data_IF_028194730442
#
_entry.id   IF_028194730442
#
_cell.length_a   1.000
_cell.length_b   1.000
_cell.length_c   1.000
_cell.angle_alpha   90.00
_cell.angle_beta   90.00
_cell.angle_gamma   90.00
#
_symmetry.space_group_name_H-M   'P 1'
#
loop_
_entity.id
_entity.type
_entity.pdbx_description
1 polymer ?
#
# COMPACT_ATOMS: atom_id res chain seq x y z
N UNK A 1 -14.36 -16.98 -28.39
CA UNK A 1 -15.30 -16.08 -27.63
C UNK A 1 -14.15 -14.91 -26.72
N UNK A 2 -13.84 -13.72 -27.37
CA UNK A 2 -12.92 -13.06 -26.99
C UNK A 2 -13.16 -11.70 -26.15
N UNK A 3 -12.48 -12.14 -24.97
CA UNK A 3 -12.53 -11.25 -23.71
C UNK A 3 -12.11 -10.04 -24.57
N UNK A 4 -12.76 -9.01 -24.39
CA UNK A 4 -12.42 -7.44 -24.73
C UNK A 4 -11.85 -6.57 -23.44
N UNK A 5 -10.89 -5.53 -23.29
CA UNK A 5 -11.49 -4.23 -23.16
C UNK A 5 -10.29 -4.38 -21.68
N UNK A 6 -9.20 -3.52 -21.21
CA UNK A 6 -9.16 -2.64 -20.32
C UNK A 6 -9.65 -1.27 -21.05
N UNK A 7 -10.51 -0.96 -19.63
CA UNK A 7 -10.93 0.97 -19.66
C UNK A 7 -9.53 1.30 -19.37
N UNK A 8 -9.26 2.23 -20.22
CA UNK A 8 -8.27 3.40 -20.21
C UNK A 8 -8.86 3.62 -18.33
N UNK A 9 -7.58 3.17 -17.78
CA UNK A 9 -7.62 3.81 -16.13
C UNK A 9 -7.47 5.39 -15.96
N UNK A 10 -8.45 6.12 -15.76
CA UNK A 10 -8.45 7.42 -15.65
C UNK A 10 -7.89 7.56 -14.28
N UNK A 11 -6.56 8.06 -13.96
CA UNK A 11 -6.44 8.32 -12.69
C UNK A 11 -6.30 9.91 -12.42
N UNK A 12 -7.35 10.62 -11.55
CA UNK A 12 -8.02 11.61 -11.40
C UNK A 12 -6.58 12.09 -10.40
N UNK A 13 -6.05 11.39 -9.59
CA UNK A 13 -5.02 11.83 -9.40
C UNK A 13 -4.17 11.01 -8.26
N UNK A 14 -2.58 11.33 -8.42
CA UNK A 14 -1.60 9.88 -7.70
C UNK A 14 -1.12 10.64 -6.70
N UNK A 15 -0.61 10.20 -5.15
CA UNK A 15 0.32 10.58 -4.06
C UNK A 15 0.78 9.46 -4.00
N UNK A 16 2.41 9.88 -3.73
CA UNK A 16 3.07 8.86 -3.62
C UNK A 16 4.21 9.29 -2.25
N UNK A 17 4.18 8.48 -1.41
CA UNK A 17 4.48 8.42 0.25
C UNK A 17 6.04 7.72 0.30
N UNK A 18 6.45 6.90 -0.56
CA UNK A 18 7.68 6.18 -0.49
C UNK A 18 8.75 6.84 -1.71
N UNK A 19 8.87 7.92 -2.15
CA UNK A 19 10.04 8.18 -2.96
C UNK A 19 9.72 7.48 -4.43
N UNK A 20 10.70 7.82 -5.32
CA UNK A 20 10.20 7.29 -6.64
C UNK A 20 11.53 6.87 -7.04
N UNK A 21 11.64 5.10 -7.60
CA UNK A 21 12.37 4.88 -7.73
C UNK A 21 13.03 5.01 -9.08
N UNK A 22 14.68 5.22 -9.08
CA UNK A 22 15.28 5.87 -10.29
C UNK A 22 15.42 7.34 -10.45
N UNK A 23 14.98 8.30 -8.89
CA UNK A 23 14.63 9.60 -8.84
C UNK A 23 14.98 10.28 -9.55
N UNK A 24 16.99 10.27 -9.95
CA UNK A 24 17.83 10.59 -10.61
C UNK A 24 18.09 10.07 -12.25
N UNK A 25 17.43 9.11 -12.51
CA UNK A 25 17.14 9.10 -14.28
C UNK A 25 16.70 10.00 -14.83
N UNK A 26 17.33 10.21 -15.92
CA UNK A 26 16.63 11.47 -17.05
C UNK A 26 15.15 11.23 -17.51
N UNK A 27 15.13 9.97 -18.27
CA UNK A 27 13.82 9.94 -18.63
C UNK A 27 12.50 9.52 -17.30
N UNK A 28 13.22 8.73 -16.43
CA UNK A 28 11.74 8.85 -15.11
C UNK A 28 11.32 10.25 -15.11
N UNK A 29 12.55 11.26 -14.65
CA UNK A 29 12.59 12.78 -14.50
C UNK A 29 11.08 13.35 -15.65
N UNK A 30 11.56 13.00 -17.06
CA UNK A 30 11.09 13.63 -17.85
C UNK A 30 9.22 13.19 -18.48
N UNK A 31 9.28 11.85 -17.69
CA UNK A 31 8.21 11.08 -18.03
C UNK A 31 7.08 11.61 -17.11
N UNK A 32 7.68 11.90 -15.41
CA UNK A 32 7.11 12.40 -14.24
C UNK A 32 6.46 13.64 -14.49
N UNK A 33 7.56 14.69 -15.33
CA UNK A 33 7.25 15.91 -15.64
C UNK A 33 6.23 15.98 -17.06
N UNK A 34 5.76 14.99 -17.85
CA UNK A 34 5.14 14.76 -18.12
C UNK A 34 3.53 14.87 -18.17
N UNK A 35 3.36 13.64 -17.27
CA UNK A 35 2.39 13.48 -16.33
C UNK A 35 1.47 14.43 -14.76
N UNK A 36 3.07 15.18 -14.89
CA UNK A 36 2.42 15.63 -13.86
C UNK A 36 3.69 17.16 -13.78
N UNK A 37 3.30 18.23 -14.51
CA UNK A 37 3.47 19.22 -14.89
C UNK A 37 4.29 20.43 -13.95
N UNK A 38 3.39 20.29 -12.44
CA UNK A 38 3.58 20.84 -11.06
C UNK A 38 5.24 20.40 -10.98
N UNK A 39 5.81 19.34 -11.02
CA UNK A 39 7.27 18.74 -10.65
C UNK A 39 8.54 19.10 -11.59
N UNK A 40 8.19 19.85 -12.58
CA UNK A 40 9.01 20.11 -13.14
C UNK A 40 9.80 21.51 -12.74
N UNK A 41 10.99 21.21 -12.53
CA UNK A 41 12.00 22.16 -11.85
C UNK A 41 12.51 21.67 -10.67
N UNK A 42 11.64 20.99 -10.03
CA UNK A 42 11.94 20.24 -8.16
C UNK A 42 12.52 18.73 -8.30
N UNK A 43 13.70 19.06 -7.35
CA UNK A 43 14.11 17.46 -7.22
C UNK A 43 13.38 16.13 -7.13
N UNK A 44 13.07 15.46 -7.35
CA UNK A 44 12.39 13.90 -7.06
C UNK A 44 12.89 13.24 -5.90
N UNK A 45 11.98 13.35 -4.99
CA UNK A 45 12.35 12.36 -3.67
C UNK A 45 13.01 11.05 -3.81
N UNK A 46 14.43 10.68 -3.40
CA UNK A 46 15.09 9.27 -3.60
C UNK A 46 13.85 8.04 -2.58
N UNK A 47 13.91 7.25 -2.83
CA UNK A 47 13.02 6.48 -2.17
C UNK A 47 13.28 6.06 -0.25
N UNK A 48 12.35 6.18 -0.29
CA UNK A 48 12.14 6.35 1.31
C UNK A 48 11.67 4.81 1.81
N UNK A 49 13.18 4.49 2.90
CA UNK A 49 13.22 3.05 3.51
C UNK A 49 13.17 3.51 4.67
N UNK A 50 12.63 2.64 5.84
CA UNK A 50 12.61 3.06 7.49
C UNK A 50 11.64 2.27 8.39
N UNK A 51 11.27 2.19 9.14
CA UNK A 51 11.03 1.79 10.52
C UNK A 51 9.43 2.52 10.89
N UNK A 52 8.69 1.58 11.44
CA UNK A 52 7.27 2.50 12.17
C UNK A 52 7.54 3.43 13.38
N UNK A 53 7.02 4.57 13.58
CA UNK A 53 7.58 5.54 14.87
C UNK A 53 6.69 4.89 15.89
N UNK A 54 5.85 4.41 16.15
CA UNK A 54 5.17 3.76 17.28
C UNK A 54 5.59 2.81 17.79
N UNK A 55 6.91 1.82 17.18
CA UNK A 55 7.86 1.07 18.19
C UNK A 55 8.57 2.01 18.87
N UNK A 56 8.66 3.27 18.68
CA UNK A 56 10.22 4.40 19.31
C UNK A 56 8.87 5.10 20.30
N UNK A 57 7.58 5.28 19.57
CA UNK A 57 6.75 6.43 20.96
C UNK A 57 6.11 5.34 21.73
N UNK A 58 5.77 4.21 21.42
CA UNK A 58 5.27 3.71 23.06
C UNK A 58 6.26 3.13 23.60
N UNK A 59 7.86 3.03 23.14
CA UNK A 59 8.50 3.01 24.57
C UNK A 59 8.45 3.37 25.68
N UNK A 60 8.29 3.10 27.19
CA UNK A 60 8.66 3.65 28.07
C UNK A 60 10.36 4.19 28.63
N UNK A 61 10.70 3.89 28.05
CA UNK A 61 12.11 4.40 27.95
C UNK A 61 12.84 4.75 27.16
N UNK A 62 12.62 5.59 26.27
CA UNK A 62 12.63 6.79 25.39
C UNK A 62 13.07 7.52 25.65
N UNK A 63 14.70 7.84 25.10
CA UNK A 63 15.62 9.19 25.67
C UNK A 63 14.85 10.41 24.96
N UNK A 64 14.41 11.48 25.04
CA UNK A 64 14.57 12.77 24.39
C UNK A 64 14.94 12.62 23.07
N UNK A 65 16.28 12.40 23.01
CA UNK A 65 17.01 12.51 21.95
C UNK A 65 17.26 10.87 21.21
N UNK A 66 16.37 10.01 21.14
CA UNK A 66 16.19 9.01 20.62
C UNK A 66 17.07 8.79 18.94
N UNK A 67 18.21 8.39 19.02
CA UNK A 67 18.71 8.46 17.69
C UNK A 67 18.20 7.66 16.67
N UNK A 68 17.18 6.66 16.93
CA UNK A 68 16.63 5.61 16.18
C UNK A 68 15.32 6.44 15.53
N UNK A 69 15.05 7.62 15.77
CA UNK A 69 14.22 8.70 15.60
C UNK A 69 14.65 9.00 13.65
N UNK A 70 15.73 9.19 13.39
CA UNK A 70 16.21 9.52 11.92
C UNK A 70 16.06 8.24 11.21
N UNK A 71 16.01 6.82 11.61
CA UNK A 71 15.58 5.62 10.79
C UNK A 71 14.14 5.62 10.70
N UNK A 72 13.45 6.30 10.99
CA UNK A 72 11.81 6.16 11.06
C UNK A 72 11.39 6.86 9.94
N UNK A 73 10.37 6.44 9.19
CA UNK A 73 9.59 6.91 8.00
C UNK A 73 9.22 8.20 7.81
N UNK A 74 8.67 8.71 8.60
CA UNK A 74 7.70 9.80 8.88
C UNK A 74 9.14 11.36 8.77
N UNK A 75 10.21 10.68 9.56
CA UNK A 75 11.95 11.88 9.47
C UNK A 75 11.84 11.69 8.30
N UNK A 76 12.50 11.00 7.72
CA UNK A 76 13.07 10.77 6.25
C UNK A 76 12.09 11.33 5.51
N UNK A 77 10.84 11.36 5.23
CA UNK A 77 9.82 11.91 4.33
C UNK A 77 10.07 13.54 4.48
N UNK A 78 10.06 14.09 5.88
CA UNK A 78 10.19 15.26 6.09
C UNK A 78 11.79 15.65 5.20
N UNK A 79 12.43 14.86 6.28
CA UNK A 79 13.91 15.73 5.42
C UNK A 79 14.10 15.72 4.14
N UNK A 80 13.93 14.44 3.30
CA UNK A 80 14.04 14.54 1.65
C UNK A 80 13.04 15.15 0.91
N UNK A 81 12.14 15.50 1.67
CA UNK A 81 10.83 17.26 1.24
C UNK A 81 9.96 16.50 0.35
N UNK A 82 9.57 15.04 0.65
CA UNK A 82 8.89 14.10 -0.24
C UNK A 82 7.75 14.75 -0.29
N UNK A 83 7.13 15.88 0.94
CA UNK A 83 5.87 16.53 0.56
C UNK A 83 6.03 17.19 0.14
N UNK A 84 6.99 17.70 -0.98
CA UNK A 84 6.68 18.63 -1.88
C UNK A 84 6.23 18.11 -3.17
N UNK A 85 6.16 16.90 -3.59
CA UNK A 85 5.51 16.54 -4.54
C UNK A 85 3.88 15.85 -3.94
N UNK A 86 3.68 15.76 -3.20
CA UNK A 86 2.54 15.34 -2.88
C UNK A 86 1.22 15.74 -3.12
N UNK A 87 0.30 15.40 -3.74
CA UNK A 87 -0.96 16.03 -3.38
C UNK A 87 -1.51 16.00 -2.23
N UNK A 88 -2.24 16.83 -1.72
CA UNK A 88 -3.31 16.44 -0.57
C UNK A 88 -4.22 16.18 -1.48
N UNK A 89 -4.67 14.77 -0.89
CA UNK A 89 -5.74 14.24 -1.41
C UNK A 89 -6.23 13.18 -0.12
N UNK A 90 -7.22 13.95 -0.10
CA UNK A 90 -8.64 13.46 0.65
C UNK A 90 -8.76 12.15 0.23
N UNK A 91 -8.77 10.79 1.30
CA UNK A 91 -9.15 9.87 0.90
C UNK A 91 -10.88 9.51 2.01
N UNK A 92 -11.46 10.21 1.39
CA UNK A 92 -13.10 10.65 1.91
C UNK A 92 -13.76 9.76 0.89
N UNK A 93 -15.00 8.88 1.05
CA UNK A 93 -15.64 8.86 0.11
C UNK A 93 -15.37 8.11 -1.00
N UNK A 94 -14.12 7.12 -0.56
CA UNK A 94 -13.57 5.74 -1.63
C UNK A 94 -14.21 5.13 -2.03
N UNK A 95 -15.05 4.41 -3.19
CA UNK A 95 -15.12 3.37 -3.22
C UNK A 95 -15.29 1.74 -2.99
N UNK A 96 -13.41 1.88 -3.63
CA UNK A 96 -12.90 0.77 -3.48
C UNK A 96 -10.89 1.26 -3.16
N UNK A 97 -10.81 0.88 -1.93
CA UNK A 97 -9.40 0.66 -2.14
C UNK A 97 -8.77 -0.44 -2.51
N UNK A 98 -7.79 -0.47 -3.26
CA UNK A 98 -7.48 -1.97 -4.11
C UNK A 98 -5.38 -1.62 -3.94
N UNK A 99 -5.33 -2.99 -2.76
CA UNK A 99 -3.84 -2.82 -1.73
C UNK A 99 -2.75 -4.22 -2.93
N UNK A 100 -1.50 -3.30 -3.45
CA UNK A 100 -0.52 -4.43 -3.63
C UNK A 100 0.65 -4.44 -2.92
N UNK A 101 1.10 -5.69 -2.77
CA UNK A 101 2.49 -5.77 -2.04
C UNK A 101 2.74 -6.99 -1.06
N UNK A 102 3.26 -7.32 -1.03
CA UNK A 102 3.90 -8.60 -0.39
C UNK A 102 3.95 -8.35 1.12
N UNK A 103 4.21 -7.44 1.48
CA UNK A 103 4.21 -6.72 3.09
C UNK A 103 3.20 -6.03 3.42
N UNK A 104 2.35 -6.50 4.17
CA UNK A 104 1.50 -6.06 4.95
C UNK A 104 2.02 -5.82 6.44
N UNK A 105 2.85 -5.82 6.69
CA UNK A 105 4.53 -5.68 8.00
C UNK A 105 4.00 -4.11 8.37
N UNK A 106 4.49 -4.28 9.57
CA UNK A 106 4.61 -3.18 10.65
C UNK A 106 4.99 -2.00 10.76
N UNK A 107 5.84 -2.21 9.87
CA UNK A 107 6.84 -0.79 9.15
C UNK A 107 6.19 0.05 8.43
N UNK A 108 5.09 -0.42 7.77
CA UNK A 108 4.03 0.34 6.70
C UNK A 108 2.75 0.60 7.60
N UNK A 109 2.32 -0.36 9.00
CA UNK A 109 1.21 0.25 9.82
C UNK A 109 0.59 1.60 9.79
N UNK A 110 1.34 2.35 9.75
CA UNK A 110 1.14 3.91 10.40
C UNK A 110 0.02 4.32 9.17
N UNK A 111 0.73 3.65 8.05
CA UNK A 111 0.25 4.65 6.32
C UNK A 111 -1.27 3.61 6.25
N UNK A 112 -1.64 2.67 6.39
CA UNK A 112 -2.99 1.71 6.58
C UNK A 112 -3.56 2.37 7.53
N UNK A 113 -3.41 2.76 8.83
CA UNK A 113 -3.68 3.47 9.64
C UNK A 113 -4.67 4.97 9.29
N UNK A 114 -3.45 5.39 8.59
CA UNK A 114 -4.10 6.83 8.59
C UNK A 114 -5.45 6.23 7.44
N UNK A 115 -4.78 6.13 6.28
CA UNK A 115 -5.74 6.14 4.98
C UNK A 115 -7.18 5.47 5.53
N UNK A 116 -7.16 4.65 6.39
CA UNK A 116 -8.24 3.89 6.63
C UNK A 116 -9.32 5.01 7.44
N UNK A 117 -8.56 5.56 8.56
CA UNK A 117 -9.07 6.42 9.48
C UNK A 117 -9.65 7.30 8.45
N UNK A 118 -8.86 8.56 7.30
CA UNK A 118 -9.62 9.44 6.60
C UNK A 118 -10.60 8.90 5.84
N UNK A 119 -11.01 7.38 5.35
CA UNK A 119 -11.93 6.97 4.74
C UNK A 119 -12.97 6.67 5.90
N UNK A 120 -12.86 6.59 7.16
CA UNK A 120 -13.29 6.17 7.85
C UNK A 120 -14.18 4.15 7.77
N UNK A 121 -12.85 3.50 8.01
CA UNK A 121 -13.37 2.24 7.23
C UNK A 121 -14.20 1.03 7.62
N UNK A 122 -14.55 1.47 9.18
CA UNK A 122 -15.24 0.76 9.61
C UNK A 122 -16.49 1.26 9.80
N UNK A 123 -17.11 2.29 9.42
CA UNK A 123 -18.37 2.60 9.09
C UNK A 123 -18.73 3.51 7.59
N UNK A 124 -17.81 3.10 6.75
CA UNK A 124 -18.19 3.23 5.51
C UNK A 124 -18.43 2.50 4.52
N UNK A 125 -18.87 2.76 3.82
CA UNK A 125 -18.96 1.88 2.12
C UNK A 125 -18.01 1.32 1.31
N UNK A 126 -16.83 1.69 1.85
CA UNK A 126 -15.51 1.02 0.98
C UNK A 126 -15.19 -0.63 0.89
N UNK A 127 -14.68 -0.48 -0.56
CA UNK A 127 -14.35 -1.93 -0.67
C UNK A 127 -13.10 -2.08 -0.05
N UNK A 128 -12.29 -2.95 0.28
CA UNK A 128 -10.77 -2.88 0.21
C UNK A 128 -10.27 -4.66 -0.54
N UNK A 129 -9.44 -4.73 -1.39
CA UNK A 129 -9.42 -5.34 -2.37
C UNK A 129 -7.74 -5.86 -1.72
N UNK A 130 -7.50 -6.61 -1.52
CA UNK A 130 -5.20 -7.05 -1.18
C UNK A 130 -5.38 -8.16 -2.69
N UNK A 131 -4.50 -7.55 -3.14
CA UNK A 131 -3.69 -8.60 -4.05
C UNK A 131 -2.62 -9.26 -3.74
N UNK A 132 -2.55 -10.46 -3.42
CA UNK A 132 -1.47 -11.58 -3.14
C UNK A 132 -0.68 -11.97 -4.57
N UNK A 133 0.70 -12.14 -3.94
CA UNK A 133 0.99 -12.17 -5.26
C UNK A 133 1.12 -13.76 -5.46
N UNK A 134 0.97 -14.39 -6.56
CA UNK A 134 0.73 -16.04 -6.36
C UNK A 134 1.61 -16.16 -8.41
N UNK A 135 2.90 -17.29 -8.72
CA UNK A 135 3.05 -17.30 -9.54
C UNK A 135 2.18 -17.84 -10.51
N UNK A 136 1.28 -18.83 -10.09
CA UNK A 136 0.04 -19.10 -11.02
C UNK A 136 0.46 -20.37 -11.61
N UNK A 137 1.49 -21.09 -11.33
CA UNK A 137 2.24 -22.37 -12.05
C UNK A 137 1.59 -23.07 -11.31
N UNK A 138 1.78 -24.63 -12.47
CA UNK A 138 1.46 -26.03 -11.68
C UNK A 138 2.15 -26.24 -10.68
N UNK A 139 3.44 -26.24 -10.77
CA UNK A 139 4.92 -26.96 -9.96
C UNK A 139 4.55 -25.71 -8.81
N UNK A 140 4.18 -24.63 -8.81
CA UNK A 140 4.20 -24.05 -7.69
C UNK A 140 3.06 -24.26 -6.65
N UNK A 141 2.15 -24.71 -6.88
CA UNK A 141 0.55 -25.07 -6.20
C UNK A 141 0.57 -24.57 -5.04
N UNK A 142 1.38 -25.57 -4.01
CA UNK A 142 1.91 -25.74 -3.01
C UNK A 142 2.31 -24.44 -2.02
N UNK A 143 3.38 -23.57 -2.55
CA UNK A 143 4.20 -22.85 -2.31
C UNK A 143 2.83 -21.69 -2.37
N UNK A 144 2.04 -21.44 -3.71
CA UNK A 144 1.44 -20.30 -3.47
C UNK A 144 -0.11 -20.40 -2.63
N UNK A 145 -0.51 -21.40 -2.58
CA UNK A 145 -1.08 -21.67 -1.24
C UNK A 145 -0.67 -21.14 0.03
N UNK A 146 0.52 -21.67 0.77
CA UNK A 146 1.45 -21.40 1.76
C UNK A 146 1.20 -19.82 1.64
N UNK A 147 1.81 -19.24 0.44
CA UNK A 147 2.34 -17.79 0.90
C UNK A 147 0.56 -16.95 0.41
N UNK A 148 -0.35 -17.71 0.16
CA UNK A 148 -1.90 -17.06 0.34
C UNK A 148 -2.60 -17.20 1.56
N UNK A 149 -2.13 -18.14 2.07
CA UNK A 149 -2.43 -18.37 3.67
C UNK A 149 -1.20 -17.04 4.50
N UNK A 150 -0.37 -17.59 4.46
CA UNK A 150 0.20 -16.68 5.55
C UNK A 150 -0.13 -14.72 5.05
N UNK A 151 -0.29 -14.50 3.58
CA UNK A 151 -0.95 -13.27 3.45
C UNK A 151 -2.20 -12.74 3.80
N UNK A 152 -3.28 -13.29 3.88
CA UNK A 152 -4.63 -13.78 4.26
C UNK A 152 -4.29 -13.59 5.97
N UNK A 153 -3.10 -14.50 6.37
CA UNK A 153 -3.45 -13.86 8.65
C UNK A 153 -2.79 -12.84 8.51
N UNK A 154 -1.75 -12.06 7.24
CA UNK A 154 -1.16 -10.70 7.49
C UNK A 154 -2.30 -9.44 7.51
N UNK A 155 -3.65 -9.79 6.34
CA UNK A 155 -4.52 -9.01 6.11
C UNK A 155 -5.56 -8.76 7.21
N UNK A 156 -5.67 -10.11 7.62
CA UNK A 156 -6.55 -10.22 8.93
C UNK A 156 -6.15 -9.18 10.21
N UNK A 157 -4.33 -9.28 10.85
CA UNK A 157 -4.25 -8.90 11.64
C UNK A 157 -3.91 -7.22 11.34
N UNK A 158 -3.50 -7.47 10.21
CA UNK A 158 -3.64 -5.59 9.56
C UNK A 158 -5.09 -5.06 10.08
N UNK A 159 -6.23 -5.45 9.76
CA UNK A 159 -7.21 -5.24 10.36
C UNK A 159 -7.63 -4.88 11.47
N UNK A 160 -7.43 -5.95 12.38
CA UNK A 160 -7.53 -6.18 13.48
C UNK A 160 -7.03 -5.17 14.43
N UNK A 161 -5.37 -4.55 14.54
CA UNK A 161 -4.68 -4.09 14.90
C UNK A 161 -4.98 -2.49 14.55
N UNK A 162 -6.07 -2.58 13.48
CA UNK A 162 -6.36 -1.18 12.72
C UNK A 162 -7.86 -0.99 13.71
N UNK A 163 -8.57 -1.94 13.56
CA UNK A 163 -10.12 -2.13 14.48
C UNK A 163 -10.08 -1.66 16.12
N UNK A 164 -8.11 -2.06 16.69
CA UNK A 164 -8.23 -1.99 17.83
C UNK A 164 -7.85 -0.24 18.39
N UNK A 165 -7.84 0.51 17.30
CA UNK A 165 -7.49 1.86 17.52
C UNK A 165 -8.22 2.47 17.76
N UNK A 166 -9.64 1.99 17.48
CA UNK A 166 -11.27 2.49 17.27
C UNK A 166 -11.65 2.03 18.76
N UNK A 167 -12.07 0.98 19.11
CA UNK A 167 -12.09 0.38 20.49
C UNK A 167 -11.96 -1.25 19.90
N UNK A 168 -11.53 -1.98 20.95
CA UNK A 168 -11.37 -3.80 21.30
C UNK A 168 -12.52 -4.08 20.66
N UNK A 169 -13.56 -3.62 20.85
CA UNK A 169 -14.80 -4.48 20.42
C UNK A 169 -15.17 -4.32 18.63
N UNK A 170 -14.36 -2.93 18.33
CA UNK A 170 -14.38 -3.09 16.93
C UNK A 170 -13.02 -3.69 16.17
N UNK A 171 -11.69 -4.12 17.08
CA UNK A 171 -10.62 -4.86 16.56
C UNK A 171 -10.92 -6.15 16.54
N UNK A 172 -12.10 -6.85 17.14
CA UNK A 172 -12.37 -8.17 17.28
C UNK A 172 -13.83 -8.45 16.47
N UNK A 173 -13.93 -7.38 15.42
CA UNK A 173 -15.24 -7.50 14.84
C UNK A 173 -15.14 -7.01 13.42
N UNK A 174 -14.29 -5.82 12.78
CA UNK A 174 -14.09 -5.48 11.65
C UNK A 174 -13.92 -5.96 10.37
N UNK A 175 -13.11 -7.29 10.56
CA UNK A 175 -12.87 -8.37 9.46
C UNK A 175 -14.31 -9.24 9.43
N UNK A 176 -15.17 -9.43 10.16
CA UNK A 176 -16.36 -10.43 9.95
C UNK A 176 -17.36 -9.38 9.68
N UNK A 177 -17.42 -8.02 10.41
CA UNK A 177 -18.28 -7.11 9.73
C UNK A 177 -18.10 -7.12 8.12
N UNK A 178 -16.39 -6.53 7.55
CA UNK A 178 -16.21 -6.27 6.34
C UNK A 178 -16.83 -7.50 5.42
N UNK A 179 -16.76 -8.87 6.33
CA UNK A 179 -16.94 -9.84 5.46
C UNK A 179 -18.62 -9.78 4.66
N UNK A 180 -19.15 -9.98 6.01
CA UNK A 180 -21.23 -10.11 5.88
C UNK A 180 -21.05 -9.11 5.17
N UNK A 181 -20.75 -7.81 4.98
CA UNK A 181 -21.40 -6.66 3.94
C UNK A 181 -20.48 -6.60 2.76
N UNK A 182 -19.85 -7.94 2.11
CA UNK A 182 -18.96 -8.15 0.82
C UNK A 182 -18.17 -7.19 0.30
N UNK A 183 -17.14 -6.60 1.71
CA UNK A 183 -16.59 -5.31 1.83
C UNK A 183 -14.81 -5.80 1.62
N UNK A 184 -14.68 -6.87 1.92
CA UNK A 184 -13.05 -7.37 2.12
C UNK A 184 -12.53 -8.63 0.90
N UNK A 185 -11.84 -8.20 -0.04
CA UNK A 185 -11.54 -9.13 -0.45
C UNK A 185 -10.27 -9.81 -1.13
N UNK A 186 -9.28 -10.89 -0.57
CA UNK A 186 -8.22 -11.37 -1.37
C UNK A 186 -8.06 -12.15 -2.66
N UNK A 187 -7.81 -11.12 -3.39
CA UNK A 187 -7.45 -11.89 -4.91
C UNK A 187 -6.01 -12.01 -5.24
N UNK A 188 -5.25 -13.17 -5.92
CA UNK A 188 -4.32 -13.67 -6.63
C UNK A 188 -3.48 -12.39 -7.63
N UNK A 189 -2.38 -12.35 -7.86
CA UNK A 189 -2.27 -10.98 -8.65
C UNK A 189 -1.73 -11.68 -9.84
N UNK A 190 -1.87 -13.46 -10.29
CA UNK A 190 -2.31 -13.52 -11.57
C UNK A 190 -3.73 -13.36 -11.99
N UNK A 191 -4.64 -13.26 -11.09
CA UNK A 191 -5.81 -12.59 -11.50
C UNK A 191 -5.85 -11.60 -12.45
N UNK A 192 -4.98 -10.55 -12.41
CA UNK A 192 -5.06 -9.45 -13.01
C UNK A 192 -3.78 -9.49 -14.18
N UNK A 193 -3.02 -10.44 -14.35
CA UNK A 193 -2.02 -10.95 -15.39
C UNK A 193 -3.25 -11.21 -16.76
N UNK A 194 -3.19 -10.19 -17.71
CA UNK A 194 -4.24 -10.83 -19.24
C UNK A 194 -3.00 -11.54 -20.22
N UNK A 195 -1.57 -12.16 -19.51
CA UNK A 195 -0.99 -13.30 -20.25
C UNK A 195 -1.01 -14.44 -19.34
N UNK A 196 -1.92 -14.93 -20.37
CA UNK A 196 -1.98 -16.36 -21.22
C UNK A 196 -0.62 -16.14 -21.63
N UNK A 197 0.58 -17.35 -21.89
CA UNK A 197 1.27 -17.54 -22.89
C UNK A 197 2.23 -16.66 -23.42
N UNK A 198 3.06 -16.71 -23.14
CA UNK A 198 4.69 -17.40 -23.61
C UNK A 198 5.87 -16.36 -23.14
N UNK A 199 6.65 -17.99 -21.98
CA UNK A 199 8.02 -17.63 -22.05
C UNK A 199 8.77 -17.34 -23.11
N UNK A 200 9.10 -16.39 -23.28
CA UNK A 200 10.43 -15.92 -24.23
C UNK A 200 11.54 -15.37 -22.69
N UNK A 201 12.06 -16.09 -22.19
CA UNK A 201 13.27 -15.98 -21.98
C UNK A 201 13.88 -14.85 -23.12
N UNK A 202 14.67 -13.70 -22.19
CA UNK A 202 15.39 -12.63 -23.56
C UNK A 202 16.73 -13.37 -22.88
N UNK A 203 17.80 -13.90 -24.11
CA UNK A 203 18.78 -14.40 -23.64
C UNK A 203 19.72 -12.91 -23.38
#
# INVERSE_FOLDING_TARGET
>A
MYLKGWKRINIDSWSNIHGIAEYDDKKVIDYLNEINPNNRGKELPAPIFGIDNHEILEDKNKEENDPRIIFTKPYRLIDNRVNSIRKTSSYKNLDLITIYGHSLGEADYSYFETIFDDCNLYHSKTIVQFYCYCTGKKEDKVEDQIGRRKYIKSVVNLLTDYGQTLSEKHGENIVNKMILENRLEVLPSSEVDPKGSDGKKLN
#
